data_IF_151789451483
#
_entry.id   IF_151789451483
#
_cell.length_a   1.000
_cell.length_b   1.000
_cell.length_c   1.000
_cell.angle_alpha   90.00
_cell.angle_beta   90.00
_cell.angle_gamma   90.00
#
_symmetry.space_group_name_H-M   'P 1'
#
loop_
_entity.id
_entity.type
_entity.pdbx_description
1 polymer ?
#
# COMPACT_ATOMS: atom_id res chain seq x y z
N UNK A 1 10.91 -2.66 11.69
CA UNK A 1 10.66 -1.05 11.73
C UNK A 1 11.02 -0.44 10.28
N UNK A 2 12.30 -0.31 9.96
CA UNK A 2 12.42 0.42 8.69
C UNK A 2 12.04 0.05 7.18
N UNK A 3 12.14 -1.06 7.03
CA UNK A 3 11.38 -2.04 5.87
C UNK A 3 9.42 -1.81 5.96
N UNK A 4 9.34 -2.03 6.79
CA UNK A 4 7.77 -1.31 6.82
C UNK A 4 7.15 -0.09 6.60
N UNK A 5 8.31 1.24 7.19
CA UNK A 5 7.94 2.53 6.84
C UNK A 5 8.43 2.92 5.40
N UNK A 6 9.41 2.44 5.28
CA UNK A 6 10.09 2.15 3.27
C UNK A 6 8.58 1.27 2.44
N UNK A 7 7.65 0.37 3.03
CA UNK A 7 6.72 0.03 2.19
C UNK A 7 5.56 1.07 2.19
N UNK A 8 5.40 1.37 3.47
CA UNK A 8 4.14 2.60 4.19
C UNK A 8 4.20 3.86 2.62
N UNK A 9 5.71 4.12 2.70
CA UNK A 9 5.59 5.23 1.79
C UNK A 9 5.83 4.93 0.48
N UNK A 10 6.45 4.10 0.16
CA UNK A 10 5.72 3.50 -1.28
C UNK A 10 4.96 3.35 -1.74
N UNK A 11 3.70 2.55 -0.39
CA UNK A 11 2.14 3.15 -0.53
C UNK A 11 1.45 4.10 -1.17
N UNK A 12 2.31 5.14 -0.18
CA UNK A 12 1.23 6.61 -0.02
C UNK A 12 1.51 7.16 -1.22
N UNK A 13 2.90 7.15 -1.95
CA UNK A 13 2.98 7.39 -2.91
C UNK A 13 2.43 6.62 -4.76
N UNK A 14 2.23 5.55 -4.68
CA UNK A 14 1.47 4.63 -5.35
C UNK A 14 -0.28 5.02 -5.06
N UNK A 15 -0.52 5.43 -4.05
CA UNK A 15 -1.70 6.37 -3.81
C UNK A 15 -2.37 7.70 -4.51
N UNK A 16 -1.55 8.41 -4.22
CA UNK A 16 -1.26 9.68 -5.07
C UNK A 16 -0.90 9.54 -6.50
N UNK A 17 0.02 8.70 -7.03
CA UNK A 17 -0.34 8.19 -8.43
C UNK A 17 -1.20 7.96 -9.13
N UNK A 18 -1.79 7.15 -8.33
CA UNK A 18 -3.20 6.44 -8.97
C UNK A 18 -4.37 7.51 -9.02
N UNK A 19 -4.55 8.29 -8.06
CA UNK A 19 -5.19 9.45 -7.77
C UNK A 19 -4.72 10.13 -8.86
N UNK A 20 -3.22 11.08 -9.45
CA UNK A 20 -3.34 11.55 -10.64
C UNK A 20 -3.65 11.14 -11.42
N UNK A 21 -4.00 9.93 -12.11
CA UNK A 21 -3.68 9.46 -13.03
C UNK A 21 -5.46 8.99 -13.50
N UNK A 22 -6.27 9.25 -12.49
CA UNK A 22 -8.12 9.27 -12.71
C UNK A 22 -7.91 7.63 -12.41
N UNK A 23 -7.40 6.67 -11.73
CA UNK A 23 -7.71 5.48 -11.87
C UNK A 23 -8.47 5.74 -10.27
N UNK A 24 -9.93 5.34 -10.52
CA UNK A 24 -10.64 4.77 -10.19
C UNK A 24 -10.77 3.51 -9.25
N UNK A 25 -10.33 3.18 -9.98
CA UNK A 25 -10.80 1.04 -9.85
C UNK A 25 -9.22 0.53 -9.80
N UNK A 26 -8.97 -0.03 -8.69
CA UNK A 26 -7.76 -0.26 -8.54
C UNK A 26 -7.35 -1.23 -7.36
N UNK A 27 -6.20 -2.36 -7.39
CA UNK A 27 -5.88 -3.46 -6.82
C UNK A 27 -4.35 -2.91 -6.50
N UNK A 28 -4.12 -2.58 -5.30
CA UNK A 28 -2.52 -2.60 -4.57
C UNK A 28 -2.35 -3.67 -3.86
N UNK A 29 -1.11 -4.35 -4.35
CA UNK A 29 -0.27 -5.31 -4.58
C UNK A 29 1.13 -5.18 -3.27
N UNK A 30 1.26 -6.12 -2.44
CA UNK A 30 2.36 -5.85 -1.70
C UNK A 30 3.35 -7.19 -0.80
N UNK A 31 4.42 -7.58 -1.23
CA UNK A 31 5.09 -8.56 -0.79
C UNK A 31 5.25 -8.59 0.25
N UNK A 32 5.03 -7.23 1.00
CA UNK A 32 5.70 -7.19 2.57
C UNK A 32 4.10 -7.75 3.74
N UNK A 33 4.49 -9.07 3.89
CA UNK A 33 3.35 -9.41 5.15
C UNK A 33 3.55 -8.73 6.64
N UNK A 34 4.54 -8.56 7.34
CA UNK A 34 4.12 -7.47 8.71
C UNK A 34 3.65 -6.16 7.90
N UNK A 35 4.41 -5.48 6.89
CA UNK A 35 2.83 -4.36 6.81
C UNK A 35 1.31 -4.92 6.50
N UNK A 36 1.40 -5.58 5.43
CA UNK A 36 -0.20 -6.94 5.22
C UNK A 36 -0.45 -6.81 6.76
N UNK A 37 -0.14 -7.37 7.43
CA UNK A 37 -0.69 -7.45 8.81
C UNK A 37 -1.19 -6.03 9.81
N UNK A 38 -0.40 -5.68 9.89
CA UNK A 38 -0.55 -4.18 10.24
C UNK A 38 -1.42 -3.43 9.42
N UNK A 39 -1.70 -3.53 8.56
CA UNK A 39 -2.90 -2.53 7.97
C UNK A 39 -4.19 -3.58 7.68
N UNK A 40 -4.27 -4.76 7.56
CA UNK A 40 -5.63 -4.95 8.66
C UNK A 40 -6.02 -5.29 10.03
N UNK A 41 -4.63 -4.85 10.76
CA UNK A 41 -4.85 -4.59 12.54
C UNK A 41 -5.10 -3.48 12.74
N UNK A 42 -5.30 -1.98 11.21
CA UNK A 42 -4.62 -1.17 11.92
C UNK A 42 -5.73 -0.36 12.73
N UNK A 43 -6.59 -0.65 13.28
CA UNK A 43 -7.86 -0.52 14.33
C UNK A 43 -7.46 -0.76 15.49
N UNK A 44 -6.38 -1.73 16.02
CA UNK A 44 -5.86 -1.80 16.96
C UNK A 44 -4.74 -1.62 17.12
N UNK A 45 -3.69 -1.22 16.20
CA UNK A 45 -2.41 -0.17 15.93
C UNK A 45 -2.33 1.11 16.44
N UNK A 46 -1.94 1.37 17.25
CA UNK A 46 -1.80 3.21 18.66
C UNK A 46 -0.77 3.58 17.50
N UNK A 47 0.24 2.81 17.80
CA UNK A 47 1.03 3.35 17.04
C UNK A 47 1.53 4.79 15.92
N UNK A 48 2.31 5.54 15.62
CA UNK A 48 2.73 6.44 14.60
C UNK A 48 2.23 5.38 13.00
N UNK A 49 2.90 4.04 12.83
CA UNK A 49 2.35 3.84 11.32
C UNK A 49 1.10 3.55 11.39
N UNK A 50 0.22 2.68 13.04
CA UNK A 50 -1.32 2.86 12.80
C UNK A 50 -2.13 4.00 12.07
N UNK A 51 -1.60 5.23 12.88
CA UNK A 51 -2.39 6.26 12.69
C UNK A 51 -2.13 6.45 10.97
N UNK A 52 -0.66 6.63 10.37
CA UNK A 52 -0.46 6.51 8.89
C UNK A 52 -1.37 5.59 8.15
N UNK A 53 -1.54 4.40 8.24
CA UNK A 53 -2.61 3.73 7.87
C UNK A 53 -4.05 4.01 7.95
N UNK A 54 -4.08 4.37 9.01
CA UNK A 54 -5.92 5.13 8.93
C UNK A 54 -6.14 6.24 8.16
N UNK A 55 -4.92 6.85 7.88
CA UNK A 55 -5.21 8.04 6.50
C UNK A 55 -5.35 7.54 5.54
N UNK A 56 -3.71 6.23 4.89
CA UNK A 56 -4.61 5.28 3.81
C UNK A 56 -5.97 4.92 3.72
N UNK A 57 -6.41 4.89 4.66
CA UNK A 57 -8.10 3.99 4.46
C UNK A 57 -8.81 4.75 4.18
N UNK A 58 -8.68 6.44 4.90
CA UNK A 58 -9.63 7.19 4.15
C UNK A 58 -9.76 8.10 2.78
N UNK A 59 -7.80 7.15 2.04
CA UNK A 59 -7.61 7.91 0.83
C UNK A 59 -8.52 6.87 0.03
N UNK A 60 -8.16 5.72 0.27
CA UNK A 60 -8.86 4.47 -0.45
C UNK A 60 -10.07 4.31 -0.61
N UNK A 61 -11.02 5.29 0.50
CA UNK A 61 -12.44 5.82 0.68
C UNK A 61 -12.47 6.78 -0.64
N UNK A 62 -11.62 7.41 -1.44
CA UNK A 62 -11.47 8.09 -2.41
C UNK A 62 -12.02 7.44 -3.89
N UNK A 63 -11.42 6.27 -3.90
CA UNK A 63 -11.57 5.34 -4.60
C UNK A 63 -13.24 4.88 -5.19
N UNK A 64 -13.34 4.30 -5.95
CA UNK A 64 -15.04 3.76 -6.41
C UNK A 64 -14.45 2.19 -6.03
N UNK A 65 -13.56 1.80 -6.44
CA UNK A 65 -13.26 0.38 -6.10
C UNK A 65 -11.59 0.79 -5.55
N UNK A 66 -11.20 0.16 -4.00
CA UNK A 66 -9.70 -0.07 -4.28
C UNK A 66 -9.57 -1.15 -3.01
N UNK A 67 -8.93 -2.03 -3.34
CA UNK A 67 -8.17 -3.50 -2.46
C UNK A 67 -6.61 -3.51 -2.38
N UNK A 68 -6.36 -4.04 -1.38
CA UNK A 68 -4.81 -4.07 -1.03
C UNK A 68 -5.17 -5.68 -0.66
N UNK A 69 -3.91 -6.27 -1.69
CA UNK A 69 -3.62 -7.93 -1.41
C UNK A 69 -2.35 -7.99 -1.51
N UNK A 70 -1.75 -9.12 -0.57
CA UNK A 70 -0.91 -9.47 -0.29
C UNK A 70 -0.15 -10.58 -1.27
N UNK A 71 0.58 -10.44 -2.21
CA UNK A 71 1.45 -11.14 -3.10
C UNK A 71 2.77 -11.39 -2.96
N UNK A 72 2.63 -13.26 -3.13
CA UNK A 72 3.85 -13.50 -2.78
C UNK A 72 4.82 -12.44 -4.07
N UNK A 73 6.28 -12.54 -3.60
CA UNK A 73 7.55 -12.24 -4.25
C UNK A 73 7.84 -13.00 -5.78
N UNK A 74 7.13 -14.77 -5.83
CA UNK A 74 7.45 -15.31 -6.78
C UNK A 74 6.88 -14.82 -8.19
N UNK A 75 6.00 -13.64 -8.15
CA UNK A 75 5.06 -13.06 -9.29
C UNK A 75 5.55 -11.65 -9.68
N UNK A 76 6.84 -12.16 -9.78
CA UNK A 76 7.97 -11.09 -10.34
C UNK A 76 8.63 -10.52 -11.39
N UNK A 77 7.30 -10.44 -12.25
CA UNK A 77 8.29 -9.68 -13.74
C UNK A 77 7.05 -8.17 -13.87
N UNK A 78 6.90 -7.65 -12.98
CA UNK A 78 6.34 -6.09 -13.32
C UNK A 78 6.64 -5.54 -12.19
N UNK A 79 6.57 -6.13 -10.74
CA UNK A 79 6.19 -4.89 -9.82
C UNK A 79 7.72 -5.39 -9.11
N UNK A 80 8.65 -5.94 -9.39
CA UNK A 80 10.27 -5.72 -9.12
C UNK A 80 10.75 -5.16 -10.10
N UNK A 81 10.38 -5.11 -11.09
CA UNK A 81 10.97 -4.00 -12.15
C UNK A 81 10.68 -2.81 -11.48
N UNK A 82 9.48 -2.72 -10.67
CA UNK A 82 9.36 -1.33 -10.65
C UNK A 82 9.84 -1.05 -8.99
N UNK A 83 10.02 -1.88 -8.15
CA UNK A 83 10.53 -1.76 -6.46
C UNK A 83 12.17 -0.50 -7.11
N UNK A 84 12.82 -0.99 -8.03
CA UNK A 84 13.96 -0.62 -8.72
C UNK A 84 13.74 0.74 -9.51
N UNK A 85 12.24 0.80 -9.86
CA UNK A 85 11.99 2.24 -10.52
C UNK A 85 10.49 2.25 -10.70
N UNK A 86 10.26 3.23 -9.44
CA UNK A 86 8.76 3.67 -9.58
C UNK A 86 7.41 2.63 -10.26
N UNK A 87 6.87 2.17 -9.73
CA UNK A 87 5.42 1.44 -9.81
C UNK A 87 4.85 0.55 -9.43
#
# INVERSE_FOLDING_TARGET
MMIEWAKLYAFEECLKLAHSLNIDNAIFETDCASFMNRFKKHKEDIIIIGHHIKEIYKTLEMFTTADVKWANRSYKNVADLFANMLF
#
